data_IF_583312451836
#
_entry.id   IF_583312451836
#
_cell.length_a   1.000
_cell.length_b   1.000
_cell.length_c   1.000
_cell.angle_alpha   90.00
_cell.angle_beta   90.00
_cell.angle_gamma   90.00
#
_symmetry.space_group_name_H-M   'P 1'
#
loop_
_entity.id
_entity.type
_entity.pdbx_description
1 polymer ?
#
# COMPACT_ATOMS: atom_id res chain seq x y z
N UNK A 1 -12.08 2.70 -27.02
CA UNK A 1 -11.27 1.75 -26.04
C UNK A 1 -10.99 2.03 -24.85
N UNK A 2 -10.86 1.98 -23.52
CA UNK A 2 -10.29 2.44 -22.48
C UNK A 2 -9.10 1.14 -22.62
N UNK A 3 -7.65 2.34 -22.14
CA UNK A 3 -6.48 1.72 -22.18
C UNK A 3 -5.96 1.11 -21.38
N UNK A 4 -6.16 -0.43 -21.28
CA UNK A 4 -5.68 -0.59 -19.68
C UNK A 4 -4.25 -0.34 -19.57
N UNK A 5 -3.99 0.28 -17.77
CA UNK A 5 -2.87 1.04 -17.09
C UNK A 5 -2.31 -0.23 -16.88
N UNK A 6 -0.88 0.32 -17.02
CA UNK A 6 0.46 -0.44 -16.88
C UNK A 6 0.90 -0.32 -15.34
N UNK A 7 1.00 -1.52 -14.32
CA UNK A 7 0.83 -1.62 -12.94
C UNK A 7 2.32 -0.92 -12.92
N UNK A 8 3.93 -1.26 -14.04
CA UNK A 8 4.66 -1.05 -13.94
C UNK A 8 5.28 0.34 -13.97
N UNK A 9 4.10 1.32 -14.66
CA UNK A 9 4.02 2.56 -14.53
C UNK A 9 4.66 3.65 -13.53
N UNK A 10 3.96 3.02 -12.42
CA UNK A 10 3.84 3.64 -11.10
C UNK A 10 4.94 3.24 -10.25
N UNK A 11 5.64 2.78 -10.47
CA UNK A 11 7.17 2.13 -9.59
C UNK A 11 7.97 2.79 -9.77
N UNK A 12 9.20 2.59 -8.80
CA UNK A 12 8.82 2.45 -7.90
C UNK A 12 7.67 3.22 -6.80
N UNK A 13 7.35 2.32 -5.88
CA UNK A 13 6.54 2.80 -4.82
C UNK A 13 7.45 4.01 -3.84
N UNK A 14 6.81 4.48 -3.04
CA UNK A 14 7.82 4.91 -1.98
C UNK A 14 7.54 3.58 -0.68
N UNK A 15 8.25 3.36 -0.27
CA UNK A 15 8.00 2.24 1.12
C UNK A 15 7.01 2.56 2.17
N UNK A 16 6.54 4.05 2.04
CA UNK A 16 5.31 3.95 2.90
C UNK A 16 4.18 3.83 2.05
N UNK A 17 3.93 4.19 0.80
CA UNK A 17 2.89 4.13 -0.20
C UNK A 17 2.74 2.74 -0.11
N UNK A 18 4.07 1.80 0.21
CA UNK A 18 3.93 0.05 -0.20
C UNK A 18 3.15 -0.39 0.51
N UNK A 19 4.12 -0.04 2.21
CA UNK A 19 3.21 -0.59 3.56
C UNK A 19 1.53 0.00 3.42
N UNK A 20 0.95 0.73 3.11
CA UNK A 20 -0.26 1.49 3.22
C UNK A 20 -1.02 -0.31 2.53
N UNK A 21 -0.55 -0.47 0.89
CA UNK A 21 -0.93 -0.77 -0.30
C UNK A 21 -1.28 -2.60 0.61
N UNK A 22 -0.01 -2.73 1.48
CA UNK A 22 0.24 -4.22 2.03
C UNK A 22 -1.07 -4.37 3.30
N UNK A 23 -0.97 -3.48 3.46
CA UNK A 23 -1.95 -3.09 4.72
C UNK A 23 -3.08 -3.17 4.62
N UNK A 24 -3.26 -2.93 3.34
CA UNK A 24 -4.97 -2.88 2.76
C UNK A 24 -5.17 -4.65 1.93
N UNK A 25 -4.21 -5.51 2.37
CA UNK A 25 -4.58 -6.53 0.79
C UNK A 25 -5.43 -7.68 2.18
N UNK A 26 -5.88 -7.35 3.21
CA UNK A 26 -6.15 -8.25 4.03
C UNK A 26 -7.83 -7.85 3.87
N UNK A 27 -8.20 -6.38 3.14
CA UNK A 27 -9.60 -6.54 2.75
C UNK A 27 -9.85 -4.97 3.64
N UNK A 28 -11.13 -4.76 3.56
CA UNK A 28 -11.80 -3.34 3.67
C UNK A 28 -11.00 -2.59 5.43
N UNK A 29 -10.40 -1.65 5.28
CA UNK A 29 -10.06 -1.26 6.96
C UNK A 29 -9.78 0.44 6.93
N UNK A 30 -10.61 1.11 7.90
CA UNK A 30 -10.28 2.54 8.26
C UNK A 30 -8.75 2.70 8.11
N UNK A 31 -8.94 4.05 8.38
CA UNK A 31 -7.47 5.33 7.90
C UNK A 31 -6.59 4.38 9.55
N UNK A 32 -7.25 5.04 10.69
CA UNK A 32 -6.49 4.63 11.95
C UNK A 32 -5.93 2.94 12.12
N UNK A 33 -6.87 1.91 11.49
CA UNK A 33 -6.54 1.01 11.14
C UNK A 33 -5.16 0.16 10.25
N UNK A 34 -4.93 1.52 9.53
CA UNK A 34 -4.39 1.45 8.23
C UNK A 34 -2.57 1.40 8.68
N UNK A 35 -2.75 2.50 10.03
CA UNK A 35 -1.76 3.05 10.27
C UNK A 35 -1.05 2.10 11.46
N UNK A 36 -2.15 1.69 12.41
CA UNK A 36 -1.76 0.67 13.44
C UNK A 36 -0.84 -0.74 12.51
N UNK A 37 -1.54 -0.94 11.45
CA UNK A 37 -0.91 -2.53 11.15
C UNK A 37 0.35 -1.78 10.62
N UNK A 38 0.74 -0.91 9.81
CA UNK A 38 1.80 -0.64 9.04
C UNK A 38 2.81 -0.67 9.94
N UNK A 39 2.33 0.11 11.52
CA UNK A 39 3.15 -0.11 12.68
C UNK A 39 3.69 -1.29 12.99
N UNK A 40 2.83 -2.24 13.30
CA UNK A 40 3.22 -3.55 13.54
C UNK A 40 3.44 -4.32 12.40
N UNK A 41 3.67 -4.51 10.95
CA UNK A 41 4.06 -4.98 10.29
C UNK A 41 5.80 -4.59 10.19
N UNK A 42 5.76 -3.31 10.13
CA UNK A 42 7.16 -2.98 10.49
C UNK A 42 8.03 -2.98 11.79
N UNK A 43 7.26 -3.93 12.61
CA UNK A 43 7.72 -3.51 13.92
C UNK A 43 8.28 -2.34 14.86
N UNK A 44 7.41 -1.72 14.01
CA UNK A 44 7.80 0.03 14.59
C UNK A 44 8.90 0.89 14.17
N UNK A 45 9.27 0.13 13.09
CA UNK A 45 10.29 1.07 11.83
C UNK A 45 9.58 2.10 11.19
N UNK A 46 7.85 1.96 10.72
CA UNK A 46 8.01 3.15 10.50
C UNK A 46 6.37 3.16 10.80
N UNK A 47 6.42 3.97 11.44
CA UNK A 47 5.17 5.22 11.97
C UNK A 47 4.84 6.32 11.19
N UNK A 48 3.02 6.40 10.86
CA UNK A 48 3.26 7.17 10.24
C UNK A 48 1.76 8.25 10.83
N UNK A 49 2.27 9.73 10.53
CA UNK A 49 1.37 10.59 11.57
C UNK A 49 0.26 10.75 10.48
N UNK A 50 -0.90 11.46 10.99
CA UNK A 50 -2.10 11.58 10.92
C UNK A 50 -2.28 12.10 9.35
N UNK A 51 -1.35 13.50 9.44
CA UNK A 51 -1.34 14.04 7.89
C UNK A 51 -0.41 13.16 6.93
N UNK A 52 0.26 12.24 7.41
CA UNK A 52 1.43 11.67 6.25
C UNK A 52 0.27 10.53 5.58
N UNK A 53 -0.73 9.93 6.52
CA UNK A 53 -1.41 8.44 6.25
C UNK A 53 -2.22 9.23 5.09
N UNK A 54 -2.85 10.50 5.66
CA UNK A 54 -4.38 10.92 4.84
C UNK A 54 -3.52 11.66 3.33
N UNK A 55 -2.27 12.14 3.49
CA UNK A 55 -1.52 12.34 2.16
C UNK A 55 -1.28 11.53 1.06
N UNK A 56 -0.92 9.56 2.32
CA UNK A 56 -0.97 8.92 1.10
C UNK A 56 -2.18 8.12 0.78
N UNK A 57 -2.94 8.11 1.64
CA UNK A 57 -4.67 7.58 1.02
C UNK A 57 -4.99 8.71 -0.35
N UNK A 58 -4.76 10.07 0.05
CA UNK A 58 -5.06 10.78 -1.18
C UNK A 58 -4.56 10.25 -2.20
N UNK A 59 -3.36 10.23 -2.25
CA UNK A 59 -2.52 9.93 -3.36
C UNK A 59 -2.93 8.64 -4.18
N UNK A 60 -3.29 7.56 -3.17
CA UNK A 60 -3.56 6.29 -3.83
C UNK A 60 -4.65 5.91 -4.34
N UNK A 61 -5.69 6.96 -3.62
CA UNK A 61 -7.31 7.20 -4.48
C UNK A 61 -6.94 8.34 -5.79
N UNK A 62 -5.92 8.83 -5.84
CA UNK A 62 -5.87 9.65 -7.19
C UNK A 62 -5.59 9.27 -7.90
N UNK A 63 -4.73 7.96 -7.88
CA UNK A 63 -3.79 7.01 -8.19
C UNK A 63 -4.86 5.95 -8.81
N UNK A 64 -5.71 5.80 -8.64
CA UNK A 64 -6.83 4.60 -8.77
C UNK A 64 -6.41 3.45 -7.82
N UNK A 65 -5.77 3.42 -7.13
CA UNK A 65 -4.93 2.38 -6.37
C UNK A 65 -5.75 1.56 -4.97
N UNK A 66 -6.73 2.79 -4.68
CA UNK A 66 -7.55 1.95 -3.69
C UNK A 66 -8.92 2.94 -4.08
N UNK A 67 -9.68 2.70 -3.02
CA UNK A 67 -10.84 3.21 -3.18
C UNK A 67 -11.66 3.62 -2.02
N UNK A 68 -12.60 4.15 -1.34
CA UNK A 68 -13.03 4.61 -0.51
C UNK A 68 -14.21 3.62 -0.33
N UNK A 69 -14.98 2.92 0.49
CA UNK A 69 -15.80 1.67 0.64
C UNK A 69 -16.98 2.72 0.54
N UNK A 70 -18.35 2.09 -0.24
CA UNK A 70 -19.42 2.74 0.03
C UNK A 70 -20.64 1.92 1.29
N UNK A 71 -19.92 1.01 1.65
CA UNK A 71 -20.43 0.73 3.21
C UNK A 71 -20.28 1.11 3.83
N UNK A 72 -21.33 1.79 4.53
CA UNK A 72 -21.17 2.50 5.74
C UNK A 72 -21.84 1.50 6.66
N UNK A 73 -21.40 1.18 7.86
CA UNK A 73 -21.98 1.01 9.08
C UNK A 73 -22.92 2.36 9.30
N UNK A 74 -23.83 2.33 10.15
CA UNK A 74 -24.74 2.79 10.40
C UNK A 74 -24.05 4.17 11.52
N UNK A 75 -23.44 3.68 12.33
CA UNK A 75 -22.02 4.46 12.89
C UNK A 75 -20.87 4.96 12.30
N UNK A 76 -21.14 4.81 11.10
CA UNK A 76 -19.80 5.57 10.56
C UNK A 76 -19.64 7.23 10.50
N UNK A 77 -18.77 7.50 11.71
CA UNK A 77 -18.62 9.02 11.61
C UNK A 77 -17.85 9.04 10.60
N UNK A 78 -17.48 10.02 10.04
CA UNK A 78 -17.16 10.71 8.40
C UNK A 78 -15.63 10.66 8.81
N UNK A 79 -15.26 10.24 10.33
CA UNK A 79 -13.67 10.50 10.36
C UNK A 79 -13.16 8.52 10.06
N UNK A 80 -14.33 7.79 10.29
CA UNK A 80 -14.26 6.56 9.95
C UNK A 80 -14.42 5.72 8.23
N UNK A 81 -13.60 6.81 7.23
CA UNK A 81 -13.97 6.22 6.30
C UNK A 81 -13.11 5.13 5.98
N UNK A 82 -13.70 4.20 5.27
CA UNK A 82 -13.18 2.70 5.18
C UNK A 82 -12.41 2.61 3.56
N UNK A 83 -11.05 1.76 3.17
CA UNK A 83 -10.61 2.10 2.26
C UNK A 83 -10.36 0.53 2.03
N UNK A 84 -10.27 0.37 0.04
CA UNK A 84 -10.11 -1.18 -0.18
C UNK A 84 -9.58 -0.94 -1.11
N UNK A 85 -8.42 -1.94 -1.58
CA UNK A 85 -7.83 -2.15 -2.67
C UNK A 85 -8.99 -1.77 -3.94
N UNK A 86 -8.25 -1.41 -5.31
CA UNK A 86 -8.84 -1.74 -6.16
C UNK A 86 -8.47 -3.06 -7.12
N UNK A 87 -8.90 -3.38 -7.99
CA UNK A 87 -7.73 -4.46 -8.92
C UNK A 87 -6.93 -4.26 -9.24
N UNK A 88 -6.47 -2.78 -9.93
CA UNK A 88 -5.36 -2.30 -10.53
C UNK A 88 -4.40 -2.01 -9.27
N UNK A 89 -5.28 -1.30 -8.01
CA UNK A 89 -4.30 -1.45 -6.92
C UNK A 89 -3.17 -2.83 -6.41
N UNK A 90 -3.98 -4.01 -6.37
CA UNK A 90 -3.69 -5.22 -6.35
C UNK A 90 -2.54 -5.66 -7.43
N UNK A 91 -2.88 -5.29 -8.47
CA UNK A 91 -1.89 -5.88 -9.70
C UNK A 91 -0.43 -4.87 -9.57
N UNK A 92 -0.90 -3.24 -9.31
CA UNK A 92 0.31 -2.24 -8.34
C UNK A 92 0.79 -2.95 -7.59
N UNK A 93 0.59 -3.29 -6.36
CA UNK A 93 1.29 -3.91 -4.93
C UNK A 93 1.91 -5.02 -5.07
N UNK A 94 1.28 -6.25 -6.49
CA UNK A 94 2.05 -7.55 -6.36
C UNK A 94 3.15 -7.26 -7.78
N UNK A 95 3.19 -5.99 -8.40
CA UNK A 95 4.63 -5.73 -9.11
C UNK A 95 5.50 -4.95 -8.31
N UNK A 96 4.98 -3.85 -7.52
CA UNK A 96 6.40 -3.72 -6.50
C UNK A 96 6.74 -5.10 -5.53
N UNK A 97 5.89 -6.08 -4.88
CA UNK A 97 6.46 -6.71 -4.41
C UNK A 97 7.51 -8.05 -5.69
N UNK A 98 7.09 -7.61 -6.61
CA UNK A 98 8.22 -8.56 -7.80
C UNK A 98 9.51 -8.16 -7.73
N UNK A 99 9.28 -6.92 -7.84
CA UNK A 99 10.22 -5.62 -8.49
C UNK A 99 11.36 -6.05 -7.12
N UNK A 100 10.85 -5.61 -5.70
CA UNK A 100 11.95 -5.75 -4.54
C UNK A 100 12.18 -6.76 -4.68
N UNK A 101 11.52 -8.24 -4.98
CA UNK A 101 12.36 -9.35 -4.85
C UNK A 101 13.46 -9.86 -6.02
N UNK A 102 12.92 -9.56 -7.07
CA UNK A 102 14.06 -9.26 -8.09
C UNK A 102 15.36 -8.03 -8.00
N UNK A 103 14.79 -7.63 -7.25
CA UNK A 103 16.08 -6.37 -6.74
C UNK A 103 17.26 -6.79 -5.88
N UNK A 104 16.06 -7.39 -4.72
CA UNK A 104 17.19 -8.37 -4.06
C UNK A 104 17.90 -9.57 -4.80
N UNK A 105 17.46 -10.33 -5.54
CA UNK A 105 18.13 -11.90 -5.73
C UNK A 105 19.62 -10.88 -6.92
N UNK A 106 19.14 -9.87 -7.46
CA UNK A 106 20.65 -9.04 -8.19
C UNK A 106 21.67 -9.04 -7.16
N UNK A 107 21.13 -8.62 -5.99
CA UNK A 107 22.02 -7.89 -4.82
C UNK A 107 22.79 -9.32 -4.60
N UNK A 108 22.17 -10.26 -4.30
CA UNK A 108 22.77 -11.50 -3.09
C UNK A 108 23.75 -12.18 -4.59
N UNK A 109 23.70 -11.62 -5.76
CA UNK A 109 24.72 -12.34 -6.33
C UNK A 109 26.58 -11.64 -5.89
N UNK A 110 26.04 -10.77 -5.04
CA UNK A 110 27.33 -10.16 -4.20
C UNK A 110 28.09 -10.88 -2.98
N UNK A 111 28.90 -11.73 -2.64
CA UNK A 111 28.79 -12.41 -1.41
C UNK A 111 28.53 -10.79 0.17
N UNK A 112 28.62 -10.09 -0.34
CA UNK A 112 28.54 -8.92 0.68
C UNK A 112 26.78 -8.71 1.23
N UNK A 113 25.72 -9.26 0.43
CA UNK A 113 24.36 -9.60 0.47
C UNK A 113 23.72 -10.72 0.73
N UNK A 114 24.44 -11.97 1.01
CA UNK A 114 24.29 -13.04 0.98
C UNK A 114 23.82 -13.15 2.46
N UNK A 115 22.99 -13.71 3.19
CA UNK A 115 22.73 -14.08 4.59
C UNK A 115 23.71 -15.30 4.69
N UNK A 116 23.92 -14.87 6.03
CA UNK A 116 25.36 -15.66 7.07
C UNK A 116 25.17 -16.86 6.89
#
# INVERSE_FOLDING_TARGET
>A
MATKRDPHALLPLTPAMFYVLVALADGLTHGYAIMKEVEQLTSGAVRLSTGTLYGIIKRLLSEGLIRESAARTADADDRRRSYELTPFGREVARAEAARLEQTLAIARRKPLFRRP
#
